data_IF_494560216358
#
_entry.id   IF_494560216358
#
_cell.length_a   1.000
_cell.length_b   1.000
_cell.length_c   1.000
_cell.angle_alpha   90.00
_cell.angle_beta   90.00
_cell.angle_gamma   90.00
#
_symmetry.space_group_name_H-M   'P 1'
#
loop_
_entity.id
_entity.type
_entity.pdbx_description
1 polymer ?
#
# COMPACT_ATOMS: atom_id res chain seq x y z
N UNK A 1 29.99 -3.15 -8.75
CA UNK A 1 29.35 -2.46 -7.48
C UNK A 1 28.17 -3.64 -8.14
N UNK A 2 28.22 -4.74 -7.08
CA UNK A 2 26.67 -5.41 -7.71
C UNK A 2 25.51 -4.84 -7.19
N UNK A 3 24.21 -5.13 -8.09
CA UNK A 3 23.22 -4.94 -8.56
C UNK A 3 22.56 -5.05 -6.87
N UNK A 4 23.24 -6.00 -6.11
CA UNK A 4 22.50 -6.15 -4.66
C UNK A 4 23.00 -4.88 -3.94
N UNK A 5 24.43 -4.51 -4.17
CA UNK A 5 24.46 -3.37 -3.50
C UNK A 5 23.49 -1.69 -4.01
N UNK A 6 23.87 -1.68 -5.12
CA UNK A 6 23.04 -0.90 -5.71
C UNK A 6 21.41 -0.64 -4.93
N UNK A 7 20.83 -1.98 -5.01
CA UNK A 7 19.23 -1.90 -4.67
C UNK A 7 19.57 -1.02 -3.48
N UNK A 8 20.24 -1.82 -2.41
CA UNK A 8 20.65 -1.17 -0.81
C UNK A 8 20.96 -0.05 -0.51
N UNK A 9 21.49 0.65 -1.68
CA UNK A 9 22.33 2.06 -1.89
C UNK A 9 20.95 3.03 -1.86
N UNK A 10 20.22 2.69 -2.93
CA UNK A 10 18.99 3.68 -3.72
C UNK A 10 18.13 3.45 -2.79
N UNK A 11 17.73 1.97 -2.51
CA UNK A 11 16.08 1.57 -2.44
C UNK A 11 16.11 0.70 -0.94
N UNK A 12 16.79 1.49 0.26
CA UNK A 12 17.29 0.84 1.49
C UNK A 12 16.10 1.30 2.09
N UNK A 13 15.39 0.03 2.80
CA UNK A 13 13.97 -0.61 3.13
C UNK A 13 14.35 -1.83 3.93
N UNK A 14 13.03 -1.90 5.05
CA UNK A 14 13.04 -2.73 6.33
C UNK A 14 12.96 -4.45 4.85
N UNK A 15 12.29 -4.44 4.23
CA UNK A 15 11.97 -5.60 3.50
C UNK A 15 12.81 -5.73 2.23
N UNK A 16 13.40 -4.95 2.04
CA UNK A 16 14.60 -5.45 0.57
C UNK A 16 15.53 -6.19 0.91
N UNK A 17 16.51 -6.18 1.62
CA UNK A 17 17.34 -7.43 2.20
C UNK A 17 16.35 -8.65 2.09
N UNK A 18 15.44 -8.69 2.94
CA UNK A 18 15.01 -10.25 2.58
C UNK A 18 14.32 -10.57 1.48
N UNK A 19 13.77 -9.36 0.30
CA UNK A 19 13.76 -9.87 -0.42
C UNK A 19 14.81 -10.25 -1.63
N UNK A 20 15.72 -9.55 -1.40
CA UNK A 20 16.92 -9.93 -2.34
C UNK A 20 17.59 -11.14 -1.75
N UNK A 21 17.61 -11.50 -0.93
CA UNK A 21 17.95 -13.28 -0.42
C UNK A 21 17.28 -14.11 -0.74
N UNK A 22 15.77 -13.69 -0.67
CA UNK A 22 14.56 -14.69 -1.62
C UNK A 22 15.37 -15.01 -3.35
N UNK A 23 14.80 -14.18 -3.89
CA UNK A 23 15.34 -13.74 -5.20
C UNK A 23 16.88 -14.76 -5.25
N UNK A 24 17.84 -14.44 -4.46
CA UNK A 24 19.30 -14.98 -4.95
C UNK A 24 18.89 -16.74 -4.35
N UNK A 25 18.27 -16.82 -3.73
CA UNK A 25 18.01 -18.62 -3.08
C UNK A 25 16.91 -19.19 -4.00
N UNK A 26 16.07 -18.59 -4.69
CA UNK A 26 15.29 -19.37 -6.15
C UNK A 26 16.14 -19.78 -6.88
N UNK A 27 16.40 -18.08 -7.44
CA UNK A 27 16.83 -18.54 -8.83
C UNK A 27 18.47 -18.77 -9.01
N UNK A 28 19.29 -19.05 -8.62
CA UNK A 28 20.96 -19.59 -8.52
C UNK A 28 21.49 -19.52 -9.74
N UNK A 29 20.76 -19.06 -10.54
CA UNK A 29 21.64 -19.54 -12.51
C UNK A 29 21.14 -18.17 -12.83
N UNK A 30 20.36 -17.58 -12.53
CA UNK A 30 19.88 -16.09 -12.72
C UNK A 30 19.90 -14.93 -12.09
N UNK A 31 20.34 -14.73 -10.82
CA UNK A 31 20.56 -13.81 -9.83
C UNK A 31 21.22 -12.40 -10.39
N UNK A 32 21.64 -12.51 -11.20
CA UNK A 32 22.37 -11.40 -11.60
C UNK A 32 21.59 -10.66 -12.47
N UNK A 33 20.41 -11.24 -13.57
CA UNK A 33 19.27 -11.11 -14.42
C UNK A 33 18.40 -10.19 -13.45
N UNK A 34 17.54 -11.14 -12.63
CA UNK A 34 16.78 -10.94 -12.00
C UNK A 34 16.69 -9.29 -10.79
N UNK A 35 18.04 -9.52 -10.67
CA UNK A 35 18.23 -8.17 -9.48
C UNK A 35 18.85 -6.99 -10.46
N UNK A 36 19.62 -7.33 -11.82
CA UNK A 36 19.33 -6.06 -12.94
C UNK A 36 17.86 -5.62 -13.13
N UNK A 37 17.04 -6.52 -13.42
CA UNK A 37 15.70 -6.58 -14.14
C UNK A 37 14.73 -5.66 -13.01
N UNK A 38 14.87 -5.59 -11.57
CA UNK A 38 14.64 -4.88 -9.91
C UNK A 38 14.91 -3.47 -10.05
N UNK A 39 16.18 -3.80 -10.39
CA UNK A 39 16.90 -2.37 -10.21
C UNK A 39 16.27 -1.41 -11.34
N UNK A 40 16.58 -2.05 -12.78
CA UNK A 40 16.05 -1.23 -13.59
C UNK A 40 14.48 -0.62 -13.93
N UNK A 41 13.79 -1.69 -13.40
CA UNK A 41 12.17 -1.57 -12.99
C UNK A 41 12.31 -0.39 -12.55
N UNK A 42 12.78 -0.73 -11.01
CA UNK A 42 12.72 0.49 -9.99
C UNK A 42 13.19 2.08 -9.95
N UNK A 43 14.45 2.35 -10.86
CA UNK A 43 15.13 3.10 -11.46
C UNK A 43 13.79 3.71 -12.52
N UNK A 44 13.10 3.13 -13.47
CA UNK A 44 12.09 3.91 -14.24
C UNK A 44 11.02 4.34 -13.72
N UNK A 45 10.17 3.67 -12.25
CA UNK A 45 9.19 3.61 -12.01
C UNK A 45 9.24 4.92 -10.92
N UNK A 46 10.75 5.20 -10.25
CA UNK A 46 11.27 6.02 -8.84
C UNK A 46 9.75 5.72 -8.04
N UNK A 47 9.52 4.39 -7.34
CA UNK A 47 8.19 4.74 -6.18
C UNK A 47 9.28 5.35 -4.82
N UNK A 48 8.50 5.72 -3.84
CA UNK A 48 8.84 6.31 -2.73
C UNK A 48 9.03 4.63 -1.92
N UNK A 49 9.58 5.32 -1.17
CA UNK A 49 10.55 3.93 -0.12
C UNK A 49 9.31 3.51 0.64
N UNK A 50 8.20 3.80 0.91
CA UNK A 50 7.00 3.73 1.77
C UNK A 50 6.19 2.92 0.98
N UNK A 51 6.25 3.11 -0.27
CA UNK A 51 4.97 2.10 -1.11
C UNK A 51 6.32 1.05 -1.49
N UNK A 52 7.41 1.06 -1.59
CA UNK A 52 8.08 0.00 -2.51
C UNK A 52 8.99 -0.87 -0.92
N UNK A 53 8.30 -0.64 0.29
CA UNK A 53 8.63 -1.52 1.72
C UNK A 53 7.15 -2.07 1.42
N UNK A 54 5.96 -1.60 1.33
CA UNK A 54 4.71 -2.23 1.73
C UNK A 54 4.37 -3.88 -0.09
N UNK A 55 5.17 -2.91 -1.12
CA UNK A 55 5.38 -3.98 -2.18
C UNK A 55 6.15 -5.39 -1.80
N UNK A 56 6.99 -4.77 -1.24
CA UNK A 56 8.30 -5.99 -0.53
C UNK A 56 7.87 -6.97 0.19
N UNK A 57 6.93 -6.40 1.49
CA UNK A 57 6.44 -7.36 2.17
C UNK A 57 5.69 -8.32 2.03
N UNK A 58 4.55 -7.75 0.77
CA UNK A 58 3.31 -8.36 0.18
C UNK A 58 4.56 -9.76 -0.92
N UNK A 59 5.52 -9.70 -1.27
CA UNK A 59 6.48 -10.41 -2.35
C UNK A 59 6.89 -11.14 -1.18
N UNK A 60 7.04 -10.95 0.27
CA UNK A 60 7.64 -11.60 0.45
C UNK A 60 7.02 -12.79 1.56
N UNK A 61 5.63 -11.98 1.64
CA UNK A 61 4.80 -12.79 2.50
C UNK A 61 4.71 -14.16 2.63
N UNK A 62 4.44 -15.24 3.92
CA UNK A 62 5.07 -16.47 3.93
C UNK A 62 4.24 -17.42 3.03
N UNK A 63 3.49 -16.69 2.08
CA UNK A 63 1.91 -17.87 1.28
C UNK A 63 2.04 -17.21 -0.12
N UNK A 64 2.91 -16.90 -1.05
CA UNK A 64 2.92 -16.46 -2.16
C UNK A 64 4.46 -15.74 -2.36
N UNK A 65 5.62 -16.24 -1.44
CA UNK A 65 6.80 -15.68 -2.19
C UNK A 65 7.12 -15.49 -3.96
N UNK A 66 6.31 -14.23 -3.89
CA UNK A 66 7.39 -13.81 -5.38
C UNK A 66 8.20 -13.35 -5.49
N UNK A 67 9.59 -13.80 -5.83
CA UNK A 67 10.82 -13.16 -5.81
C UNK A 67 11.48 -13.84 -7.60
N UNK A 68 10.27 -13.67 -8.49
CA UNK A 68 10.75 -13.74 -10.30
C UNK A 68 10.31 -12.08 -10.00
N UNK A 69 11.20 -11.32 -11.14
CA UNK A 69 11.08 -10.15 -11.55
C UNK A 69 9.65 -9.91 -11.86
N UNK A 70 8.84 -10.80 -12.95
CA UNK A 70 8.17 -10.44 -13.74
C UNK A 70 6.14 -10.78 -12.42
N UNK A 71 6.72 -10.90 -11.39
CA UNK A 71 5.80 -11.13 -10.66
C UNK A 71 5.71 -10.01 -9.86
N UNK A 72 7.30 -9.70 -9.44
CA UNK A 72 7.34 -8.30 -8.41
C UNK A 72 6.61 -7.24 -9.40
N UNK A 73 7.03 -7.03 -10.68
CA UNK A 73 6.40 -6.31 -11.79
C UNK A 73 5.04 -5.98 -11.23
N UNK A 74 4.37 -7.67 -11.52
CA UNK A 74 2.76 -7.48 -11.63
C UNK A 74 1.84 -7.46 -9.92
N UNK A 75 2.67 -7.48 -8.76
CA UNK A 75 2.49 -6.90 -7.73
C UNK A 75 2.25 -5.36 -7.48
N UNK A 76 3.94 -5.19 -7.81
CA UNK A 76 3.46 -3.19 -8.12
C UNK A 76 3.06 -2.59 -8.65
N UNK A 77 2.65 -3.20 -10.05
CA UNK A 77 1.37 -2.45 -10.79
C UNK A 77 0.03 -2.93 -10.32
N UNK A 78 -0.14 -3.61 -9.83
CA UNK A 78 -1.36 -4.33 -8.96
C UNK A 78 -1.44 -3.24 -8.17
N UNK A 79 -0.67 -3.09 -7.06
CA UNK A 79 -0.89 -2.02 -5.70
C UNK A 79 -0.79 -0.86 -6.38
N UNK A 80 -0.19 -0.32 -6.98
CA UNK A 80 0.02 0.77 -7.77
C UNK A 80 -1.65 1.29 -8.13
N UNK A 81 -2.14 0.36 -8.70
CA UNK A 81 -3.48 0.42 -9.21
C UNK A 81 -4.62 0.70 -7.83
N UNK A 82 -4.13 -0.06 -6.84
CA UNK A 82 -4.82 0.09 -5.71
C UNK A 82 -5.09 1.45 -5.09
N UNK A 83 -3.89 1.91 -4.75
CA UNK A 83 -3.07 3.04 -4.60
C UNK A 83 -4.33 4.32 -5.35
N UNK A 84 -3.94 4.07 -6.70
CA UNK A 84 -4.52 5.32 -7.20
C UNK A 84 -6.21 5.18 -7.19
N UNK A 85 -6.79 4.45 -6.73
CA UNK A 85 -8.02 4.17 -6.30
C UNK A 85 -8.43 4.71 -5.26
N UNK A 86 -8.17 4.19 -3.80
CA UNK A 86 -7.89 4.59 -2.73
C UNK A 86 -7.97 6.17 -2.29
N UNK A 87 -6.77 6.54 -3.46
CA UNK A 87 -6.92 8.04 -3.26
C UNK A 87 -7.75 9.17 -4.94
N UNK A 88 -8.67 8.18 -5.35
CA UNK A 88 -9.68 8.77 -5.94
C UNK A 88 -11.04 8.84 -5.29
N UNK A 89 -11.11 7.77 -4.22
CA UNK A 89 -12.21 7.64 -3.18
C UNK A 89 -12.08 8.79 -2.03
N UNK A 90 -10.74 9.00 -1.52
CA UNK A 90 -10.83 9.47 -0.43
C UNK A 90 -10.86 11.61 -0.99
N UNK A 91 -10.55 11.42 -2.08
CA UNK A 91 -11.03 12.80 -2.83
C UNK A 91 -12.31 12.91 -2.81
N UNK A 92 -12.94 12.09 -3.80
CA UNK A 92 -14.29 12.08 -3.58
C UNK A 92 -15.41 11.88 -2.15
N UNK A 93 -14.68 11.56 -0.80
CA UNK A 93 -15.07 11.65 0.54
C UNK A 93 -15.40 13.15 0.80
N UNK A 94 -13.73 13.76 0.17
CA UNK A 94 -13.73 15.07 0.87
C UNK A 94 -14.39 15.81 0.29
N UNK A 95 -14.56 15.79 -1.25
CA UNK A 95 -15.77 16.73 -2.08
C UNK A 95 -17.58 16.37 -1.67
N UNK A 96 -17.66 15.24 -1.10
CA UNK A 96 -19.16 15.09 -0.85
C UNK A 96 -18.97 15.87 0.88
N UNK A 97 -17.69 15.86 1.67
CA UNK A 97 -17.87 16.85 2.93
C UNK A 97 -17.61 18.10 2.90
N UNK A 98 -17.05 18.52 2.09
CA UNK A 98 -16.95 19.97 1.12
C UNK A 98 -18.34 20.53 0.83
N UNK A 99 -18.83 19.60 -0.02
CA UNK A 99 -20.57 20.23 -0.42
C UNK A 99 -21.70 19.43 0.67
N UNK A 100 -21.45 19.12 1.16
CA UNK A 100 -22.52 18.82 2.53
C UNK A 100 -22.00 18.64 3.86
N UNK A 101 -21.83 20.26 4.18
CA UNK A 101 -20.98 20.18 5.41
C UNK A 101 -22.32 19.82 6.63
N UNK A 102 -21.96 18.30 6.82
CA UNK A 102 -22.90 17.71 7.73
C UNK A 102 -22.29 18.64 9.32
N UNK A 103 -22.89 19.26 9.62
CA UNK A 103 -23.11 19.87 11.01
C UNK A 103 -23.23 18.61 12.16
N UNK A 104 -22.45 18.00 12.49
CA UNK A 104 -22.86 16.57 13.47
C UNK A 104 -22.96 17.21 15.02
N UNK A 105 -24.39 17.72 15.48
CA UNK A 105 -24.47 17.96 16.74
C UNK A 105 -24.62 16.87 17.42
N UNK A 106 -23.30 17.05 18.22
CA UNK A 106 -23.22 16.06 19.58
C UNK A 106 -24.15 16.14 19.95
N UNK A 107 -25.29 15.15 19.97
CA UNK A 107 -26.45 15.26 20.87
C UNK A 107 -26.10 13.71 21.90
N UNK A 108 -25.88 14.75 23.21
CA UNK A 108 -25.70 13.88 24.62
C UNK A 108 -26.63 12.81 24.48
N UNK A 109 -26.71 11.66 25.10
CA UNK A 109 -27.54 10.46 25.14
C UNK A 109 -28.96 10.88 26.31
N UNK A 110 -28.83 12.39 26.91
CA UNK A 110 -29.82 12.80 27.56
C UNK A 110 -30.77 13.42 26.51
N UNK A 111 -30.58 13.91 25.46
CA UNK A 111 -31.14 14.56 24.12
C UNK A 111 -31.81 13.61 24.09
N UNK A 112 -30.86 12.33 23.45
CA UNK A 112 -31.98 11.38 22.87
C UNK A 112 -33.18 10.43 23.80
N UNK A 113 -32.94 10.16 25.06
CA UNK A 113 -33.85 10.42 25.52
C UNK A 113 -34.89 10.93 26.10
N UNK A 114 -34.84 12.30 26.16
CA UNK A 114 -36.03 13.37 26.11
C UNK A 114 -36.69 13.38 24.99
N UNK A 115 -36.47 13.53 23.59
CA UNK A 115 -37.06 13.23 22.35
C UNK A 115 -38.08 11.92 22.57
N UNK A 116 -37.20 10.87 23.02
CA UNK A 116 -38.06 9.68 22.69
C UNK A 116 -39.31 9.49 23.76
N UNK A 117 -38.86 10.77 24.82
CA UNK A 117 -40.38 10.54 25.93
C UNK A 117 -41.35 11.70 25.22
N UNK A 118 -40.80 12.60 24.62
CA UNK A 118 -41.91 13.58 23.85
C UNK A 118 -42.53 13.11 22.54
N UNK A 119 -42.06 12.21 22.47
CA UNK A 119 -42.93 10.80 20.79
C UNK A 119 -43.89 10.00 21.59
N UNK A 120 -43.35 9.93 22.76
CA UNK A 120 -44.56 8.80 23.63
C UNK A 120 -45.46 9.06 24.08
N UNK A 121 -45.49 10.62 24.09
CA UNK A 121 -46.42 11.31 25.13
C UNK A 121 -47.65 11.92 24.36
N UNK A 122 -47.13 11.83 22.65
CA UNK A 122 -48.40 12.43 21.54
C UNK A 122 -49.35 11.45 21.24
N UNK A 123 -48.76 10.06 21.47
CA UNK A 123 -49.87 9.21 21.08
C UNK A 123 -51.14 8.66 21.67
#
# INVERSE_FOLDING_TARGET
MEYRDKLLMEFSCEHMLHFINGVLKENPRYRKEQLRGIYNFLLAEHPSLVFLDKVLAFCVADHIWRYHVSEFEEVFDSMKKEVSKDESIDKLQQSLRDKFPIEVEARDCASYAARVRQLTMEG
#
